data_IF_055537767864
#
_entry.id   IF_055537767864
#
_cell.length_a   1.000
_cell.length_b   1.000
_cell.length_c   1.000
_cell.angle_alpha   90.00
_cell.angle_beta   90.00
_cell.angle_gamma   90.00
#
_symmetry.space_group_name_H-M   'P 1'
#
loop_
_entity.id
_entity.type
_entity.pdbx_description
1 polymer ?
#
# COMPACT_ATOMS: atom_id res chain seq x y z
N UNK A 1 -16.51 -17.51 -11.81
CA UNK A 1 -15.37 -16.67 -11.43
C UNK A 1 -14.74 -15.39 -12.69
N UNK A 2 -14.87 -15.60 -13.67
CA UNK A 2 -14.18 -14.60 -14.84
C UNK A 2 -15.32 -13.43 -14.81
N UNK A 3 -16.61 -13.50 -15.14
CA UNK A 3 -17.43 -12.32 -14.81
C UNK A 3 -17.58 -11.27 -13.87
N UNK A 4 -17.44 -12.01 -12.68
CA UNK A 4 -17.47 -10.79 -11.57
C UNK A 4 -16.29 -10.43 -11.36
N UNK A 5 -15.06 -10.78 -11.53
CA UNK A 5 -13.73 -10.57 -11.52
C UNK A 5 -13.50 -9.18 -12.96
N UNK A 6 -14.15 -9.28 -13.75
CA UNK A 6 -14.15 -8.16 -15.15
C UNK A 6 -14.81 -6.92 -14.38
N UNK A 7 -16.04 -7.49 -13.68
CA UNK A 7 -17.19 -6.60 -12.90
C UNK A 7 -16.38 -5.59 -12.23
N UNK A 8 -15.51 -6.27 -11.40
CA UNK A 8 -14.97 -5.58 -9.93
C UNK A 8 -13.52 -4.79 -9.95
N UNK A 9 -13.11 -5.11 -11.48
CA UNK A 9 -11.91 -4.70 -11.61
C UNK A 9 -11.70 -3.09 -11.25
N UNK A 10 -12.51 -1.95 -11.77
CA UNK A 10 -13.27 -0.62 -11.95
C UNK A 10 -12.90 -0.64 -10.25
N UNK A 11 -13.85 -1.33 -9.44
CA UNK A 11 -14.06 -0.98 -8.10
C UNK A 11 -12.37 -1.27 -7.04
N UNK A 12 -11.94 -2.49 -7.63
CA UNK A 12 -10.49 -2.69 -6.82
C UNK A 12 -9.67 -1.68 -7.59
N UNK A 13 -9.31 -0.75 -8.66
CA UNK A 13 -8.67 0.06 -8.87
C UNK A 13 -8.55 1.31 -8.25
N UNK A 14 -9.79 1.57 -8.23
CA UNK A 14 -10.61 2.89 -7.54
C UNK A 14 -10.26 2.72 -6.05
N UNK A 15 -10.63 1.24 -5.42
CA UNK A 15 -10.32 1.36 -4.00
C UNK A 15 -9.10 1.43 -3.51
N UNK A 16 -7.59 0.69 -4.75
CA UNK A 16 -6.30 0.86 -4.08
C UNK A 16 -5.63 2.14 -4.92
N UNK A 17 -6.68 3.06 -5.42
CA UNK A 17 -5.11 3.80 -5.98
C UNK A 17 -4.77 5.26 -5.05
N UNK A 18 -5.63 5.17 -4.08
CA UNK A 18 -5.04 5.84 -2.79
C UNK A 18 -3.54 5.29 -2.32
N UNK A 19 -3.48 4.60 -1.82
CA UNK A 19 -2.15 3.77 -1.35
C UNK A 19 -1.58 3.41 -2.59
N UNK A 20 -1.99 3.18 -3.77
CA UNK A 20 -0.52 3.18 -5.04
C UNK A 20 0.03 4.26 -4.67
N UNK A 21 -0.30 5.30 -5.07
CA UNK A 21 -0.13 6.83 -4.97
C UNK A 21 0.87 7.41 -3.32
N UNK A 22 0.69 6.37 -2.46
CA UNK A 22 1.73 6.39 -1.21
C UNK A 22 2.87 5.85 -1.44
N UNK A 23 2.83 4.94 -1.93
CA UNK A 23 3.84 3.63 -2.79
C UNK A 23 5.09 4.77 -3.32
N UNK A 24 4.19 5.28 -4.38
CA UNK A 24 4.78 5.88 -5.89
C UNK A 24 5.84 6.92 -5.61
N UNK A 25 5.41 7.62 -4.64
CA UNK A 25 5.69 8.85 -3.35
C UNK A 25 6.70 8.22 -2.61
N UNK A 26 6.98 7.14 -1.78
CA UNK A 26 7.69 6.95 -0.71
C UNK A 26 9.36 6.11 -1.17
N UNK A 27 10.20 7.26 -0.50
CA UNK A 27 11.63 7.13 -0.66
C UNK A 27 11.72 5.64 0.61
N UNK A 28 12.41 4.56 -0.25
CA UNK A 28 12.23 3.38 0.52
C UNK A 28 13.80 3.13 0.73
N UNK A 29 14.16 3.00 2.09
CA UNK A 29 15.92 2.48 2.28
C UNK A 29 16.04 1.93 1.44
N UNK A 30 17.25 1.72 1.33
CA UNK A 30 18.31 0.66 0.65
C UNK A 30 17.76 -0.75 1.36
N UNK A 31 18.27 -1.87 0.58
CA UNK A 31 17.59 -3.26 0.49
C UNK A 31 19.17 -3.98 0.99
N UNK A 32 18.91 -3.94 2.06
CA UNK A 32 20.42 -4.78 2.10
C UNK A 32 20.62 -6.44 1.83
N UNK A 33 21.91 -7.14 1.77
CA UNK A 33 21.68 -8.24 1.84
C UNK A 33 20.50 -9.46 2.13
N UNK A 34 20.55 -10.58 1.10
CA UNK A 34 19.06 -11.23 1.52
C UNK A 34 19.36 -11.75 2.95
N UNK A 35 18.01 -11.65 3.73
CA UNK A 35 18.22 -12.14 5.24
C UNK A 35 18.78 -11.38 5.96
N UNK A 36 19.38 -10.09 6.19
CA UNK A 36 20.05 -8.71 6.55
C UNK A 36 18.87 -8.71 7.40
N UNK A 37 18.64 -8.30 8.82
CA UNK A 37 17.57 -7.58 9.68
C UNK A 37 17.91 -6.05 9.48
N UNK A 38 17.98 -5.72 8.61
CA UNK A 38 17.76 -4.05 8.19
C UNK A 38 16.83 -3.80 7.49
N UNK A 39 16.82 -5.35 6.32
CA UNK A 39 15.39 -4.99 5.40
C UNK A 39 14.21 -5.37 6.48
N UNK A 40 13.91 -5.44 7.41
CA UNK A 40 13.09 -5.51 8.38
C UNK A 40 12.06 -3.97 8.16
N UNK A 41 13.17 -3.21 8.38
CA UNK A 41 12.98 -1.74 8.42
C UNK A 41 12.19 -0.87 6.86
N UNK A 42 12.22 -1.38 5.94
CA UNK A 42 11.85 -1.78 4.60
C UNK A 42 10.01 -1.81 4.81
N UNK A 43 9.85 -3.25 5.28
CA UNK A 43 8.58 -3.54 5.92
C UNK A 43 7.89 -2.60 6.84
N UNK A 44 8.45 -1.93 7.67
CA UNK A 44 8.04 -0.87 8.96
C UNK A 44 7.72 0.51 8.25
N UNK A 45 8.47 0.87 7.60
CA UNK A 45 8.03 1.86 6.44
C UNK A 45 6.73 1.96 5.87
N UNK A 46 6.67 1.24 4.71
CA UNK A 46 5.67 0.42 4.06
C UNK A 46 4.21 0.83 5.06
N UNK A 47 4.34 0.00 5.94
CA UNK A 47 3.15 -0.44 7.05
C UNK A 47 2.93 0.60 7.62
N UNK A 48 3.56 1.34 7.91
CA UNK A 48 3.66 2.48 8.72
C UNK A 48 2.65 3.56 8.13
N UNK A 49 2.99 3.86 6.70
CA UNK A 49 2.96 4.63 5.31
C UNK A 49 1.52 3.97 5.11
N UNK A 50 1.35 2.88 4.62
CA UNK A 50 -0.07 2.82 4.43
C UNK A 50 -1.04 2.73 5.49
N UNK A 51 -0.90 2.72 6.65
CA UNK A 51 -1.29 2.53 7.70
C UNK A 51 -2.15 4.01 8.41
N UNK A 52 -1.48 5.02 8.31
CA UNK A 52 -1.73 6.53 8.18
C UNK A 52 -2.46 6.73 6.94
N UNK A 53 -2.50 6.25 6.01
CA UNK A 53 -3.74 6.57 4.72
C UNK A 53 -4.46 5.91 4.90
N UNK A 54 -4.79 4.73 5.48
CA UNK A 54 -5.69 4.30 5.82
C UNK A 54 -6.94 4.66 6.73
N UNK A 55 -6.03 5.26 8.22
CA UNK A 55 -6.97 5.59 8.99
C UNK A 55 -7.45 7.42 8.65
N UNK A 56 -6.55 7.94 7.78
CA UNK A 56 -6.97 8.98 6.91
C UNK A 56 -8.28 9.01 6.04
N UNK A 57 -8.17 7.82 5.74
CA UNK A 57 -9.25 7.20 4.29
C UNK A 57 -10.48 7.46 5.00
N UNK A 58 -10.13 6.47 6.26
CA UNK A 58 -11.66 6.19 6.97
C UNK A 58 -11.91 7.61 8.05
N UNK A 59 -11.52 8.31 8.34
CA UNK A 59 -11.38 9.73 9.19
C UNK A 59 -12.14 10.51 8.18
N UNK A 60 -11.83 10.48 6.68
CA UNK A 60 -12.56 11.54 5.28
C UNK A 60 -13.87 10.77 5.34
N UNK A 61 -14.34 9.46 5.35
CA UNK A 61 -15.64 8.55 5.21
C UNK A 61 -16.74 8.54 6.29
N UNK A 62 -16.28 9.42 7.75
CA UNK A 62 -17.34 9.02 8.70
C UNK A 62 -18.09 10.47 9.05
#
# INVERSE_FOLDING_TARGET
YGPGVAAATEDMAKGIADYVGVLDGMEIPDRGPRGSPANYAISQKVGSALHAKRLAVLAATS
#
